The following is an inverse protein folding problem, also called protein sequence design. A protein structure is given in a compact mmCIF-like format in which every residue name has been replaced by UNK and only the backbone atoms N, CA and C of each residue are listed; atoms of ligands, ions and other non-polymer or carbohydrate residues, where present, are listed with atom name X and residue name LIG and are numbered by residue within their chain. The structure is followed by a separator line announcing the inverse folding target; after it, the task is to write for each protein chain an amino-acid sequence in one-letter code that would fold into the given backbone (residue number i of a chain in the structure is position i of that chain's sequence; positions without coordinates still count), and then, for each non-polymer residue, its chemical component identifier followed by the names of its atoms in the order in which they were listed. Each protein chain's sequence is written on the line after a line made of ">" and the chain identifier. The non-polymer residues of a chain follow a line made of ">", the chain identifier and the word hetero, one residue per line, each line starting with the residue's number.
data_IF_065342925095
#
_entry.id   IF_065342925095
#
_cell.length_a   1.000
_cell.length_b   1.000
_cell.length_c   1.000
_cell.angle_alpha   90.00
_cell.angle_beta   90.00
_cell.angle_gamma   90.00
#
_symmetry.space_group_name_H-M   'P 1'
#
loop_
_entity.id
_entity.type
_entity.pdbx_description
1 polymer ?
#
# COMPACT_ATOMS: atom_id res chain seq x y z
N UNK A 1 -17.28 -4.21 -28.19
CA UNK A 1 -16.86 -5.25 -29.05
C UNK A 1 -16.76 -4.85 -30.54
N UNK A 2 -15.05 -5.87 -30.62
CA UNK A 2 -14.41 -5.39 -32.05
C UNK A 2 -15.09 -6.20 -33.25
N UNK A 3 -15.48 -5.58 -33.91
CA UNK A 3 -16.34 -5.95 -35.40
C UNK A 3 -15.32 -5.64 -36.62
N UNK A 4 -14.26 -5.43 -36.28
CA UNK A 4 -13.75 -5.27 -37.54
C UNK A 4 -12.33 -5.78 -37.12
N UNK A 5 -11.34 -6.60 -38.20
CA UNK A 5 -10.45 -6.74 -38.02
C UNK A 5 -8.87 -6.54 -39.26
N UNK A 6 -7.57 -6.32 -39.26
CA UNK A 6 -6.77 -6.24 -40.10
C UNK A 6 -6.00 -6.51 -40.27
N UNK A 7 -5.27 -7.34 -41.49
CA UNK A 7 -4.00 -8.32 -41.49
C UNK A 7 -3.04 -7.31 -41.05
N UNK A 8 -1.61 -7.63 -39.99
CA UNK A 8 -0.84 -7.12 -39.49
C UNK A 8 0.40 -7.97 -39.42
N UNK A 9 1.66 -7.48 -39.85
CA UNK A 9 2.46 -8.07 -39.48
C UNK A 9 3.15 -8.11 -38.51
N UNK A 10 3.94 -8.90 -37.62
CA UNK A 10 4.52 -8.89 -36.06
C UNK A 10 5.19 -10.07 -35.78
N UNK A 11 5.78 -9.95 -34.50
CA UNK A 11 6.61 -11.39 -34.32
C UNK A 11 5.51 -12.24 -33.81
N UNK A 12 6.04 -13.78 -34.29
CA UNK A 12 5.31 -14.83 -33.82
C UNK A 12 5.20 -15.65 -32.46
N UNK A 13 3.73 -15.85 -31.84
CA UNK A 13 3.67 -15.90 -30.31
C UNK A 13 4.55 -16.70 -29.96
N UNK A 14 4.74 -17.97 -31.11
CA UNK A 14 5.66 -19.01 -30.74
C UNK A 14 7.10 -18.58 -30.58
N UNK A 15 7.81 -17.67 -31.40
CA UNK A 15 8.91 -17.39 -31.37
C UNK A 15 9.40 -16.10 -32.01
N UNK A 16 9.92 -15.09 -31.12
CA UNK A 16 9.76 -13.51 -30.78
C UNK A 16 10.54 -13.33 -32.28
N UNK A 17 11.45 -14.30 -32.58
CA UNK A 17 12.67 -13.83 -33.15
C UNK A 17 12.16 -14.36 -34.80
N UNK A 18 10.76 -14.96 -35.10
CA UNK A 18 10.41 -14.66 -36.40
C UNK A 18 9.02 -13.97 -36.78
N UNK A 19 9.22 -13.15 -37.70
CA UNK A 19 8.01 -12.39 -38.21
C UNK A 19 7.04 -12.88 -39.13
N UNK A 20 6.08 -12.95 -38.67
CA UNK A 20 4.56 -13.48 -39.02
C UNK A 20 3.71 -12.06 -39.45
N UNK A 21 2.82 -12.61 -40.94
CA UNK A 21 2.30 -11.32 -41.73
C UNK A 21 0.73 -11.51 -41.73
N UNK A 22 0.41 -12.82 -41.07
CA UNK A 22 -1.15 -13.32 -41.33
C UNK A 22 -1.60 -13.07 -39.33
N UNK A 23 -0.98 -12.01 -38.37
CA UNK A 23 -1.61 -11.78 -37.59
C UNK A 23 -3.11 -10.70 -38.03
N UNK A 24 -3.86 -10.40 -36.62
CA UNK A 24 -5.24 -9.93 -37.10
C UNK A 24 -4.86 -9.18 -35.86
N UNK A 25 -5.16 -7.78 -36.28
CA UNK A 25 -5.49 -6.74 -35.04
C UNK A 25 -7.11 -5.88 -35.32
N UNK A 26 -7.70 -5.77 -33.99
CA UNK A 26 -9.28 -4.79 -34.45
C UNK A 26 -8.51 -3.56 -34.99
N UNK A 27 -9.48 -2.64 -36.20
CA UNK A 27 -9.27 -1.79 -36.42
C UNK A 27 -11.07 -0.93 -36.69
N UNK A 28 -10.44 0.13 -36.94
CA UNK A 28 -12.10 0.69 -37.10
C UNK A 28 -12.58 0.23 -38.84
N UNK A 29 -13.83 0.09 -38.89
CA UNK A 29 -14.40 -0.21 -40.28
C UNK A 29 -14.55 0.43 -41.33
N UNK A 30 -13.81 2.00 -40.67
CA UNK A 30 -13.56 2.66 -42.29
C UNK A 30 -12.00 2.57 -42.87
N UNK A 31 -11.30 1.63 -41.91
CA UNK A 31 -9.50 1.12 -42.57
C UNK A 31 -9.48 0.41 -43.71
N UNK A 32 -8.65 1.19 -44.47
CA UNK A 32 -8.77 -0.06 -45.98
C UNK A 32 -7.92 -1.54 -45.45
N UNK A 33 -8.52 -2.32 -45.73
CA UNK A 33 -8.36 -3.86 -45.78
C UNK A 33 -9.25 -4.33 -44.38
N UNK A 34 -9.76 -3.46 -43.82
CA UNK A 34 -10.40 -4.12 -42.26
C UNK A 34 -11.72 -5.17 -43.07
N UNK A 35 -11.73 -6.16 -42.16
CA UNK A 35 -12.30 -7.69 -42.67
C UNK A 35 -13.69 -7.31 -41.12
N UNK A 36 -14.92 -7.61 -41.63
CA UNK A 36 -15.44 -8.09 -41.39
C UNK A 36 -15.74 -8.76 -40.27
N UNK A 37 -15.19 -9.65 -39.02
CA UNK A 37 -15.57 -10.84 -38.51
C UNK A 37 -15.05 -10.47 -36.63
N UNK A 38 -15.56 -11.41 -35.81
CA UNK A 38 -15.40 -11.52 -34.66
C UNK A 38 -14.45 -12.34 -34.18
N UNK A 39 -13.96 -11.60 -32.71
CA UNK A 39 -12.60 -12.32 -32.17
C UNK A 39 -12.60 -13.45 -31.74
N UNK A 40 -13.83 -14.08 -31.84
CA UNK A 40 -14.41 -15.82 -31.39
C UNK A 40 -14.05 -16.17 -32.86
N UNK A 41 -13.80 -15.84 -34.05
CA UNK A 41 -13.86 -16.69 -35.18
C UNK A 41 -12.02 -16.66 -35.24
N UNK A 42 -11.02 -15.57 -34.51
CA UNK A 42 -9.56 -15.91 -35.05
C UNK A 42 -8.98 -16.97 -34.32
N UNK A 43 -8.11 -17.56 -34.71
CA UNK A 43 -7.48 -18.28 -34.18
C UNK A 43 -6.32 -17.68 -33.12
N UNK A 44 -6.35 -17.87 -31.80
CA UNK A 44 -5.41 -17.43 -30.89
C UNK A 44 -4.11 -17.19 -31.23
N UNK A 45 -3.49 -17.93 -31.76
CA UNK A 45 -1.92 -17.38 -32.10
C UNK A 45 -2.19 -16.45 -33.20
N UNK A 46 -2.85 -16.06 -34.07
CA UNK A 46 -2.68 -15.20 -34.72
C UNK A 46 -3.62 -13.44 -34.39
N UNK A 47 -4.04 -13.79 -33.04
CA UNK A 47 -4.52 -12.53 -32.78
C UNK A 47 -3.24 -11.48 -32.11
N UNK A 48 -3.26 -10.10 -32.93
CA UNK A 48 -2.15 -9.08 -32.18
C UNK A 48 -3.31 -8.22 -31.14
N UNK A 49 -2.67 -8.45 -30.23
CA UNK A 49 -3.44 -7.07 -29.13
C UNK A 49 -2.90 -6.00 -29.71
N UNK A 50 -3.63 -5.18 -29.27
CA UNK A 50 -3.60 -3.67 -29.37
C UNK A 50 -2.41 -3.24 -28.43
N UNK A 51 -1.45 -2.10 -28.60
CA UNK A 51 -0.56 -1.55 -27.64
C UNK A 51 -1.69 -0.69 -26.55
N UNK A 52 -0.99 -0.81 -25.48
CA UNK A 52 -2.05 -0.11 -24.48
C UNK A 52 -1.35 1.77 -24.98
N UNK A 53 -2.61 3.05 -24.84
CA UNK A 53 -1.92 4.25 -25.06
C UNK A 53 -2.11 4.46 -23.43
N UNK A 54 -1.42 5.73 -23.23
CA UNK A 54 -1.91 6.70 -22.70
C UNK A 54 -3.16 6.99 -21.98
N UNK A 55 -4.20 7.65 -23.10
CA UNK A 55 -5.37 7.91 -22.99
C UNK A 55 -6.21 6.59 -22.73
N UNK A 56 -5.56 5.26 -23.08
CA UNK A 56 -6.81 3.89 -22.32
C UNK A 56 -6.46 4.35 -20.64
N UNK A 57 -5.09 4.70 -20.37
CA UNK A 57 -4.75 4.66 -18.37
C UNK A 57 -5.80 6.02 -18.63
N UNK A 58 -6.49 7.20 -18.61
CA UNK A 58 -6.44 8.14 -18.52
C UNK A 58 -8.30 7.74 -18.70
N UNK A 59 -8.54 7.08 -19.37
CA UNK A 59 -9.79 6.39 -19.39
C UNK A 59 -10.77 5.91 -18.26
N UNK A 60 -9.25 5.15 -18.12
CA UNK A 60 -9.66 4.22 -17.13
C UNK A 60 -10.14 4.48 -15.39
N UNK A 61 -8.59 5.58 -15.38
CA UNK A 61 -9.26 6.42 -14.17
C UNK A 61 -10.38 7.43 -14.38
N UNK A 62 -10.80 7.61 -15.20
CA UNK A 62 -11.83 8.39 -15.36
C UNK A 62 -13.14 7.54 -14.88
N UNK A 63 -12.66 6.45 -14.99
CA UNK A 63 -14.44 5.52 -14.37
C UNK A 63 -14.07 5.46 -12.64
N UNK A 64 -12.80 4.91 -12.48
CA UNK A 64 -12.51 4.64 -11.70
C UNK A 64 -12.76 5.24 -10.41
N UNK A 65 -13.39 5.61 -9.27
CA UNK A 65 -13.85 6.23 -7.98
C UNK A 65 -12.73 5.90 -7.24
N UNK A 66 -12.33 6.82 -6.91
CA UNK A 66 -11.63 6.61 -5.42
C UNK A 66 -12.30 6.15 -4.17
N UNK A 67 -11.81 4.73 -3.60
CA UNK A 67 -12.09 3.94 -2.37
C UNK A 67 -12.18 4.74 -0.98
N UNK A 68 -11.66 5.66 -0.81
CA UNK A 68 -11.20 5.93 0.51
C UNK A 68 -11.76 7.32 1.07
N UNK A 69 -12.58 7.39 1.67
CA UNK A 69 -13.38 8.85 1.60
C UNK A 69 -12.73 9.46 2.88
N UNK A 70 -12.63 11.00 3.22
CA UNK A 70 -12.49 11.83 4.40
C UNK A 70 -12.52 11.96 5.18
N UNK A 71 -13.78 10.94 5.91
CA UNK A 71 -14.16 10.27 6.76
C UNK A 71 -12.92 9.68 7.78
N UNK A 72 -12.82 8.70 6.56
CA UNK A 72 -12.02 7.47 7.02
C UNK A 72 -10.57 7.86 6.90
N UNK A 73 -9.97 8.84 6.55
CA UNK A 73 -8.77 9.54 6.96
C UNK A 73 -8.97 10.34 8.25
N UNK A 74 -9.99 10.81 8.59
CA UNK A 74 -9.94 11.38 9.93
C UNK A 74 -10.22 10.67 11.14
N UNK A 75 -10.64 9.57 11.42
CA UNK A 75 -10.89 8.41 11.96
C UNK A 75 -9.62 7.54 12.53
N UNK A 76 -8.28 7.56 10.75
CA UNK A 76 -7.22 7.24 11.00
C UNK A 76 -6.36 7.85 11.92
N UNK A 77 -6.40 9.41 11.39
CA UNK A 77 -5.66 10.65 12.70
C UNK A 77 -5.97 10.54 13.74
N UNK A 78 -7.32 9.97 14.56
CA UNK A 78 -7.90 10.41 15.16
C UNK A 78 -7.27 9.14 16.51
N UNK A 79 -7.58 7.71 15.72
CA UNK A 79 -6.79 6.54 15.77
C UNK A 79 -5.53 6.54 16.35
N UNK A 80 -5.03 7.16 15.48
CA UNK A 80 -3.27 7.05 15.43
C UNK A 80 -3.30 7.90 16.46
N UNK A 81 -3.51 9.35 17.12
CA UNK A 81 -3.66 10.02 18.33
C UNK A 81 -4.16 9.69 19.48
N UNK A 82 -4.93 8.72 20.09
CA UNK A 82 -5.82 8.33 21.00
C UNK A 82 -4.75 6.52 21.18
N UNK A 83 -4.18 6.53 20.49
CA UNK A 83 -3.31 5.15 21.04
C UNK A 83 -2.16 5.81 21.47
N UNK A 84 -1.54 6.51 21.14
CA UNK A 84 -0.12 7.23 21.64
C UNK A 84 -0.38 8.16 22.80
N UNK A 85 -1.69 8.76 23.24
CA UNK A 85 -2.19 9.31 24.29
C UNK A 85 -2.35 8.22 25.33
N UNK A 86 -2.80 7.23 25.05
CA UNK A 86 -2.99 5.85 25.87
C UNK A 86 -1.95 5.15 26.19
N UNK A 87 -0.96 5.24 25.28
CA UNK A 87 0.50 4.65 25.89
C UNK A 87 1.36 5.74 26.82
N UNK A 88 1.18 6.70 26.57
CA UNK A 88 1.19 7.55 27.16
C UNK A 88 0.92 8.09 28.26
N UNK A 89 -0.43 7.38 28.77
CA UNK A 89 -0.67 7.54 29.92
C UNK A 89 -0.94 6.60 31.01
N UNK A 90 -1.12 5.05 30.06
CA UNK A 90 -0.23 4.15 30.41
C UNK A 90 1.00 3.52 31.54
N UNK A 91 1.96 4.55 30.95
CA UNK A 91 3.31 4.84 31.47
C UNK A 91 3.63 5.69 32.19
N UNK A 92 2.96 7.06 32.31
CA UNK A 92 2.65 7.67 33.62
C UNK A 92 1.69 7.28 34.89
N UNK A 93 0.92 6.34 34.26
CA UNK A 93 0.75 5.60 35.57
C UNK A 93 1.31 4.50 36.35
N UNK A 94 1.72 3.90 35.08
CA UNK A 94 2.92 2.90 35.73
C UNK A 94 3.94 3.59 36.67
N UNK A 95 4.47 4.92 36.21
CA UNK A 95 5.53 5.80 37.02
C UNK A 95 4.99 6.06 37.63
N UNK A 96 4.08 6.84 38.17
CA UNK A 96 3.42 6.85 39.49
C UNK A 96 3.19 5.43 40.22
N UNK A 97 3.09 4.52 40.26
CA UNK A 97 2.08 3.65 41.12
C UNK A 97 3.75 3.28 41.23
N UNK A 98 4.65 2.98 40.62
CA UNK A 98 6.20 2.38 40.57
C UNK A 98 6.94 3.95 42.29
N UNK A 99 6.89 4.72 41.63
CA UNK A 99 7.16 5.72 42.66
C UNK A 99 6.36 5.70 44.02
N UNK A 100 5.57 5.65 44.07
CA UNK A 100 4.63 5.50 45.08
C UNK A 100 5.13 4.19 45.96
N UNK A 101 5.37 3.16 45.34
CA UNK A 101 5.90 1.32 46.10
C UNK A 101 7.31 2.18 46.21
N UNK A 102 8.08 2.99 44.99
CA UNK A 102 9.59 2.93 45.99
C UNK A 102 9.71 4.15 47.46
N UNK A 103 8.90 5.38 47.31
CA UNK A 103 8.58 5.63 48.64
C UNK A 103 8.30 4.85 49.50
N UNK A 104 7.29 3.67 49.57
CA UNK A 104 6.90 3.45 51.37
C UNK A 104 8.47 2.45 51.24
N UNK A 105 9.43 2.05 49.87
CA UNK A 105 10.32 0.93 50.50
C UNK A 105 11.42 1.98 51.17
N UNK A 106 11.69 3.29 51.20
CA UNK A 106 12.86 3.87 51.33
C UNK A 106 12.76 3.83 53.04
N UNK A 107 11.18 4.01 53.37
CA UNK A 107 10.93 3.88 54.74
C UNK A 107 11.22 2.44 55.92
N UNK A 108 11.18 1.70 54.95
CA UNK A 108 11.94 0.49 55.54
C UNK A 108 13.14 0.02 55.43
N UNK A 109 14.18 0.68 54.50
CA UNK A 109 14.90 0.12 54.10
C UNK A 109 16.31 1.83 54.21
N UNK A 110 17.09 1.38 55.40
CA UNK A 110 17.70 2.75 55.41
C UNK A 110 18.96 3.08 54.36
N UNK A 111 19.01 4.03 54.36
CA UNK A 111 19.47 4.73 53.29
C UNK A 111 20.72 4.83 52.48
N UNK A 112 21.65 4.10 52.50
CA UNK A 112 22.54 3.32 51.54
C UNK A 112 21.90 2.46 50.19
N UNK A 113 21.27 1.14 50.92
CA UNK A 113 20.31 0.72 49.33
C UNK A 113 19.56 1.52 48.96
N UNK A 114 18.98 3.01 48.97
CA UNK A 114 17.73 3.06 48.43
C UNK A 114 17.95 4.04 47.24
N UNK A 115 19.33 5.18 48.19
CA UNK A 115 19.87 5.47 46.73
C UNK A 115 20.34 4.91 45.58
N UNK A 116 21.09 3.92 45.38
CA UNK A 116 21.42 2.92 44.32
C UNK A 116 20.70 2.80 43.74
N UNK A 117 19.38 2.31 44.31
CA UNK A 117 18.32 1.74 43.91
C UNK A 117 17.48 2.75 42.51
N UNK A 118 17.41 4.03 43.40
CA UNK A 118 16.94 5.09 43.04
C UNK A 118 17.45 5.69 41.39
N UNK A 119 18.53 6.06 42.25
CA UNK A 119 19.47 6.43 41.02
C UNK A 119 19.35 5.30 39.74
N UNK A 120 19.18 4.28 39.59
CA UNK A 120 19.11 3.02 38.76
C UNK A 120 18.35 3.25 37.89
N UNK A 121 16.48 3.39 38.66
CA UNK A 121 15.57 3.61 38.35
C UNK A 121 15.13 4.80 37.68
N UNK A 122 15.69 5.53 37.53
CA UNK A 122 15.58 6.87 37.59
C UNK A 122 16.51 7.40 35.90
N UNK A 123 17.46 6.45 35.65
CA UNK A 123 18.43 6.03 34.51
C UNK A 123 17.47 5.31 33.73
N UNK A 124 16.44 4.08 34.10
CA UNK A 124 15.56 3.33 33.33
C UNK A 124 14.62 4.36 32.49
N UNK A 125 14.04 5.31 33.76
CA UNK A 125 12.54 6.17 33.43
C UNK A 125 13.60 7.00 32.02
N UNK A 126 14.41 7.64 32.45
CA UNK A 126 15.02 8.36 31.11
C UNK A 126 15.58 8.23 29.51
N UNK A 127 15.92 6.81 29.63
CA UNK A 127 16.38 5.94 28.75
C UNK A 127 15.30 5.57 28.00
N UNK A 128 13.50 5.15 28.72
CA UNK A 128 12.57 4.05 28.07
C UNK A 128 11.81 6.37 27.40
N UNK A 129 11.55 6.95 27.95
CA UNK A 129 11.39 8.34 28.01
C UNK A 129 11.91 8.89 26.11
N UNK A 130 13.06 8.28 25.86
CA UNK A 130 13.92 8.84 25.10
C UNK A 130 13.70 7.94 23.75
N UNK A 131 13.52 6.85 23.57
CA UNK A 131 12.98 6.02 22.43
C UNK A 131 11.38 6.29 22.56
N UNK A 132 10.94 6.96 22.99
CA UNK A 132 9.40 6.96 22.34
C UNK A 132 8.65 8.70 21.97
N UNK A 133 9.80 9.18 21.41
CA UNK A 133 9.84 10.55 21.30
C UNK A 133 10.26 10.31 19.64
#
# INVERSE_FOLDING_TARGET
>A
NATHFKRVSGPSRKDPGVIVHDLLTPCSPGEPGAIEMSWTDIEGDKLLEPMMTMQDVLLSLSRTKPTVNDEDLEQLKNLRTTLVRKAKQKQQHFLVETKQIWRLREEKVGGALSVYLFFSLSIVETLTTRELQ
#
